data_IF_300266809828
#
_entry.id   IF_300266809828
#
_cell.length_a   1.000
_cell.length_b   1.000
_cell.length_c   1.000
_cell.angle_alpha   90.00
_cell.angle_beta   90.00
_cell.angle_gamma   90.00
#
_symmetry.space_group_name_H-M   'P 1'
#
loop_
_entity.id
_entity.type
_entity.pdbx_description
1 polymer ?
#
# COMPACT_ATOMS: atom_id res chain seq x y z
N UNK A 1 -7.43 -15.19 7.07
CA UNK A 1 -9.05 -14.54 6.27
C UNK A 1 -9.36 -16.42 5.96
N UNK A 2 -10.30 -16.51 5.84
CA UNK A 2 -10.52 -18.45 5.06
C UNK A 2 -11.49 -17.68 3.89
N UNK A 3 -12.20 -16.32 3.38
CA UNK A 3 -12.74 -16.21 2.36
C UNK A 3 -12.50 -14.91 1.56
N UNK A 4 -12.36 -15.03 0.02
CA UNK A 4 -11.88 -14.04 -1.04
C UNK A 4 -12.02 -12.61 -0.49
N UNK A 5 -13.15 -12.60 -0.09
CA UNK A 5 -13.58 -11.61 1.01
C UNK A 5 -12.90 -10.48 2.36
N UNK A 6 -12.60 -11.45 2.78
CA UNK A 6 -11.71 -11.17 3.84
C UNK A 6 -9.85 -10.98 2.97
N UNK A 7 -9.46 -11.17 1.99
CA UNK A 7 -8.60 -11.23 1.76
C UNK A 7 -7.22 -12.06 1.82
N UNK A 8 -7.21 -13.16 0.94
CA UNK A 8 -6.52 -14.36 0.91
C UNK A 8 -4.74 -13.93 0.71
N UNK A 9 -4.37 -13.77 1.39
CA UNK A 9 -2.77 -13.98 1.47
C UNK A 9 -2.02 -15.29 1.26
N UNK A 10 -1.20 -14.45 0.55
CA UNK A 10 0.12 -15.59 -0.09
C UNK A 10 1.45 -14.69 0.37
N UNK A 11 2.46 -15.88 0.82
CA UNK A 11 3.80 -15.61 1.16
C UNK A 11 4.69 -16.07 0.87
N UNK A 12 5.88 -15.51 0.56
CA UNK A 12 7.03 -15.99 -0.19
C UNK A 12 8.09 -16.53 0.45
N UNK A 13 8.91 -17.03 0.11
CA UNK A 13 10.20 -17.88 0.95
C UNK A 13 11.09 -16.73 2.07
N UNK A 14 10.80 -15.37 1.52
CA UNK A 14 11.40 -14.34 2.52
C UNK A 14 10.58 -13.67 3.09
N UNK A 15 9.15 -13.91 3.34
CA UNK A 15 8.11 -13.28 3.98
C UNK A 15 7.61 -12.59 4.09
N UNK A 16 7.75 -12.02 2.46
CA UNK A 16 6.97 -10.71 2.01
C UNK A 16 5.45 -11.12 1.44
N UNK A 17 4.74 -10.73 1.79
CA UNK A 17 2.87 -11.10 1.56
C UNK A 17 2.20 -10.05 1.20
N UNK A 18 1.89 -10.76 -0.06
CA UNK A 18 0.74 -10.17 -0.54
C UNK A 18 -0.98 -10.81 -0.39
N UNK A 19 -1.92 -9.71 -0.54
CA UNK A 19 -3.32 -9.73 -0.83
C UNK A 19 -3.72 -10.31 -2.10
N UNK A 20 -4.73 -11.37 -2.28
CA UNK A 20 -5.25 -10.55 -3.59
C UNK A 20 -6.61 -10.31 -3.36
N UNK A 21 -6.54 -9.33 -4.60
CA UNK A 21 -7.75 -8.32 -4.45
C UNK A 21 -8.49 -8.95 -6.24
N UNK A 22 -9.54 -9.20 -5.77
CA UNK A 22 -10.71 -9.84 -6.77
C UNK A 22 -11.56 -8.85 -7.50
N UNK A 23 -11.27 -9.02 -9.12
CA UNK A 23 -11.95 -8.35 -10.21
C UNK A 23 -12.73 -9.31 -10.82
N UNK A 24 -14.50 -8.81 -10.33
CA UNK A 24 -14.80 -9.92 -11.01
C UNK A 24 -15.03 -9.75 -12.95
N UNK A 25 -15.16 -8.58 -12.86
CA UNK A 25 -15.32 -8.10 -14.11
C UNK A 25 -14.54 -7.19 -14.31
N UNK A 26 -14.43 -6.18 -15.95
CA UNK A 26 -12.70 -5.26 -16.00
C UNK A 26 -13.57 -4.07 -15.14
N UNK A 27 -14.47 -3.93 -15.50
CA UNK A 27 -15.56 -2.61 -15.34
C UNK A 27 -15.21 -2.42 -13.40
N UNK A 28 -15.25 -3.21 -13.46
CA UNK A 28 -14.46 -2.96 -11.25
C UNK A 28 -13.64 -2.71 -11.16
N UNK A 29 -12.81 -3.13 -11.74
CA UNK A 29 -11.16 -2.07 -12.11
C UNK A 29 -11.55 -0.85 -12.59
N UNK A 30 -11.43 0.27 -11.79
CA UNK A 30 -11.85 1.28 -12.40
C UNK A 30 -11.39 2.60 -10.75
N UNK A 31 -11.19 3.64 -12.30
CA UNK A 31 -10.93 4.82 -10.89
C UNK A 31 -12.12 5.46 -10.70
N UNK A 32 -11.90 5.52 -9.13
CA UNK A 32 -13.51 5.97 -8.37
C UNK A 32 -12.46 7.03 -7.81
N UNK A 33 -12.41 8.51 -8.10
CA UNK A 33 -11.78 9.83 -7.62
C UNK A 33 -12.93 9.70 -6.01
N UNK A 34 -12.24 10.24 -5.15
CA UNK A 34 -12.43 10.65 -4.16
C UNK A 34 -12.79 12.31 -3.91
N UNK A 35 -14.22 12.81 -4.10
CA UNK A 35 -14.78 13.72 -3.67
C UNK A 35 -14.55 14.16 -2.21
N UNK A 36 -13.79 14.66 -1.65
CA UNK A 36 -13.57 14.71 -0.13
C UNK A 36 -15.24 15.76 0.13
N UNK A 37 -15.59 15.35 1.19
CA UNK A 37 -16.12 16.64 1.87
C UNK A 37 -15.67 18.16 2.13
N UNK A 38 -14.72 18.34 1.44
CA UNK A 38 -13.63 19.34 1.13
C UNK A 38 -14.38 20.01 0.00
N UNK A 39 -15.16 19.27 -1.01
CA UNK A 39 -15.06 20.05 -2.69
C UNK A 39 -14.27 20.07 -3.14
N UNK A 40 -13.36 19.56 -2.80
CA UNK A 40 -12.31 19.69 -3.89
C UNK A 40 -12.33 19.07 -4.84
N UNK A 41 -12.33 19.58 -6.20
CA UNK A 41 -11.90 18.74 -7.49
C UNK A 41 -11.16 18.41 -7.87
N UNK A 42 -10.21 17.84 -7.75
CA UNK A 42 -8.86 17.42 -8.26
C UNK A 42 -9.33 17.47 -10.08
N UNK A 43 -8.77 18.20 -10.95
CA UNK A 43 -9.40 18.50 -12.04
C UNK A 43 -9.02 17.06 -13.22
N UNK A 44 -10.38 17.28 -14.19
CA UNK A 44 -10.34 16.30 -15.06
C UNK A 44 -9.07 15.70 -15.32
N UNK A 45 -8.31 14.56 -15.04
CA UNK A 45 -7.33 13.79 -15.83
C UNK A 45 -8.10 12.80 -16.53
N UNK A 46 -7.76 12.74 -17.73
CA UNK A 46 -8.02 11.78 -18.33
C UNK A 46 -6.79 10.32 -18.11
N UNK A 47 -6.94 9.28 -17.32
CA UNK A 47 -6.42 8.34 -17.49
C UNK A 47 -6.54 7.20 -18.22
N UNK A 48 -5.69 6.28 -18.85
CA UNK A 48 -6.12 4.90 -19.55
C UNK A 48 -5.98 4.14 -18.90
N UNK A 49 -6.12 3.42 -18.28
CA UNK A 49 -6.24 1.78 -18.11
C UNK A 49 -4.67 1.04 -19.49
N UNK A 50 -4.11 0.74 -19.01
CA UNK A 50 -2.68 -0.19 -19.61
C UNK A 50 -3.36 -1.21 -20.47
N UNK A 51 -3.24 -1.57 -21.57
CA UNK A 51 -3.28 -3.03 -22.02
C UNK A 51 -3.29 -4.20 -21.88
N UNK A 52 -1.74 -3.91 -21.03
CA UNK A 52 -1.34 -4.85 -20.10
C UNK A 52 -1.87 -5.19 -18.98
N UNK A 53 -1.63 -4.38 -18.39
CA UNK A 53 -2.82 -4.51 -17.27
C UNK A 53 -4.34 -4.64 -16.94
N UNK A 54 -5.08 -4.50 -17.82
CA UNK A 54 -6.44 -4.71 -18.42
C UNK A 54 -6.57 -6.19 -18.85
N UNK A 55 -5.46 -6.54 -19.35
CA UNK A 55 -5.14 -7.80 -20.20
C UNK A 55 -5.16 -9.04 -18.35
N UNK A 56 -4.06 -8.36 -18.16
CA UNK A 56 -4.19 -9.49 -16.58
C UNK A 56 -4.69 -9.27 -16.00
N UNK A 57 -5.97 -8.20 -15.20
CA UNK A 57 -6.12 -8.32 -14.48
C UNK A 57 -7.76 -9.16 -15.21
N UNK A 58 -8.15 -9.15 -16.42
CA UNK A 58 -9.15 -9.49 -17.24
C UNK A 58 -8.46 -11.46 -17.21
N UNK A 59 -8.05 -11.74 -17.39
CA UNK A 59 -7.11 -12.89 -17.42
C UNK A 59 -7.90 -13.72 -16.13
N UNK A 60 -6.85 -13.21 -15.12
CA UNK A 60 -6.66 -13.46 -13.93
C UNK A 60 -7.73 -13.18 -13.04
N UNK A 61 -8.84 -12.48 -13.45
CA UNK A 61 -9.94 -11.89 -12.42
C UNK A 61 -9.62 -11.34 -10.62
N UNK A 62 -8.27 -10.86 -11.25
CA UNK A 62 -7.92 -9.78 -9.79
C UNK A 62 -6.25 -9.33 -9.90
N UNK A 63 -5.78 -9.46 -8.78
CA UNK A 63 -4.53 -9.03 -8.66
C UNK A 63 -3.63 -9.15 -7.56
N UNK A 64 -2.56 -9.21 -7.30
CA UNK A 64 -1.78 -9.21 -6.01
C UNK A 64 -1.92 -7.61 -6.01
N UNK A 65 -1.71 -6.94 -4.09
CA UNK A 65 -1.16 -5.79 -3.46
C UNK A 65 -0.37 -6.20 -2.84
N UNK A 66 0.46 -5.48 -2.10
CA UNK A 66 1.71 -5.49 -0.90
C UNK A 66 0.10 -5.63 0.62
N UNK A 67 0.60 -6.76 1.25
CA UNK A 67 0.19 -6.63 2.00
C UNK A 67 0.21 -5.04 3.11
N UNK A 68 1.31 -4.64 3.14
CA UNK A 68 2.19 -3.64 3.80
C UNK A 68 2.56 -2.68 2.80
N UNK A 69 2.44 -1.43 3.61
CA UNK A 69 3.67 -0.48 2.30
C UNK A 69 5.02 -1.28 1.94
N UNK A 70 5.41 -0.54 0.94
CA UNK A 70 6.73 -1.04 0.98
C UNK A 70 7.88 -0.94 1.74
N UNK A 71 8.75 -1.83 2.48
CA UNK A 71 9.66 -1.63 3.98
C UNK A 71 11.05 -1.61 3.49
N UNK A 72 11.97 -0.54 3.95
CA UNK A 72 13.64 -0.61 3.76
C UNK A 72 14.15 -1.77 4.56
N UNK A 73 14.07 -3.18 4.33
CA UNK A 73 14.65 -4.07 5.22
C UNK A 73 16.58 -3.47 5.95
N UNK A 74 16.99 -3.10 5.54
CA UNK A 74 18.04 -2.81 6.14
C UNK A 74 18.31 -1.42 6.69
N UNK A 75 16.97 -0.65 7.60
CA UNK A 75 16.70 0.36 7.75
C UNK A 75 17.35 0.43 9.40
N UNK A 76 18.56 0.84 10.03
CA UNK A 76 19.20 0.73 11.07
C UNK A 76 18.88 2.01 11.88
N UNK A 77 17.51 2.80 11.24
CA UNK A 77 17.22 4.02 11.74
C UNK A 77 16.69 3.50 12.40
N UNK A 78 16.60 3.97 14.05
CA UNK A 78 16.19 3.32 15.34
C UNK A 78 14.80 4.91 14.89
N UNK A 79 13.38 3.91 14.90
CA UNK A 79 12.39 4.94 14.58
C UNK A 79 12.04 5.31 13.55
N UNK A 80 11.74 4.06 12.78
CA UNK A 80 10.91 4.54 11.26
C UNK A 80 11.09 5.44 10.25
N UNK A 81 12.25 6.26 10.54
CA UNK A 81 12.61 7.41 9.12
C UNK A 81 14.04 6.58 8.38
N UNK A 82 13.54 6.50 7.14
CA UNK A 82 14.92 6.79 5.93
C UNK A 82 15.43 8.25 5.92
N UNK A 83 16.58 8.29 6.48
CA UNK A 83 16.72 9.47 6.29
C UNK A 83 17.44 10.29 4.95
N UNK A 84 17.69 9.50 4.19
CA UNK A 84 18.62 9.61 2.59
C UNK A 84 17.83 9.07 1.42
N UNK A 85 18.17 9.44 0.59
CA UNK A 85 17.72 8.88 -0.74
C UNK A 85 18.35 7.47 -1.30
N UNK A 86 19.02 6.94 -0.30
CA UNK A 86 19.62 5.76 -0.69
C UNK A 86 18.42 4.36 -1.40
N UNK A 87 18.72 4.28 -2.84
CA UNK A 87 17.93 3.45 -3.11
C UNK A 87 18.42 1.70 -3.40
N UNK A 88 19.46 1.77 -3.40
CA UNK A 88 20.32 0.55 -2.88
C UNK A 88 19.99 -0.59 -1.65
N UNK A 89 18.65 -0.03 -1.45
CA UNK A 89 18.31 -0.70 -0.09
C UNK A 89 17.07 -2.36 -0.25
N UNK A 90 17.29 -2.96 0.01
CA UNK A 90 16.29 -4.23 -0.29
C UNK A 90 14.85 -3.51 0.20
N UNK A 91 14.22 -3.50 -1.10
CA UNK A 91 12.27 -3.37 -0.71
C UNK A 91 12.13 -4.93 -0.21
N UNK A 92 11.08 -4.62 0.76
CA UNK A 92 10.56 -5.76 1.46
C UNK A 92 8.98 -5.37 1.87
N UNK A 93 8.28 -5.89 2.14
CA UNK A 93 6.45 -6.18 1.71
C UNK A 93 6.21 -7.26 3.13
N UNK A 94 6.55 -6.47 4.22
CA UNK A 94 6.57 -6.99 5.62
C UNK A 94 6.20 -5.85 6.87
N UNK A 95 5.49 -6.44 7.86
CA UNK A 95 4.98 -5.77 8.87
C UNK A 95 6.53 -5.55 10.08
N UNK A 96 6.47 -4.57 10.56
CA UNK A 96 7.65 -3.82 11.06
C UNK A 96 8.83 -3.59 10.84
N UNK A 97 8.62 -3.02 9.53
CA UNK A 97 9.93 -2.59 8.59
C UNK A 97 9.94 -0.62 8.56
N UNK A 98 10.93 0.02 8.80
CA UNK A 98 10.84 1.45 7.41
C UNK A 98 10.41 1.63 6.91
N UNK A 99 9.25 2.53 6.77
CA UNK A 99 8.61 2.63 5.17
C UNK A 99 9.56 3.07 4.32
N UNK A 100 9.59 2.75 2.99
CA UNK A 100 10.49 2.97 2.38
C UNK A 100 10.46 4.11 1.72
N UNK A 101 10.41 5.22 2.44
CA UNK A 101 9.78 6.85 2.49
C UNK A 101 11.54 7.27 1.58
N UNK A 102 11.60 8.64 1.23
CA UNK A 102 12.86 9.29 0.65
C UNK A 102 12.93 9.05 -0.83
N UNK A 103 12.50 8.56 -1.61
CA UNK A 103 12.15 8.15 -2.75
C UNK A 103 11.65 9.44 -3.52
N UNK A 104 11.99 9.23 -4.94
CA UNK A 104 11.02 9.72 -6.28
C UNK A 104 9.90 8.33 -6.61
N UNK A 105 9.29 8.78 -7.69
CA UNK A 105 8.17 8.42 -8.17
C UNK A 105 9.17 7.44 -9.09
N UNK A 106 10.25 8.21 -9.87
CA UNK A 106 10.92 7.28 -10.88
C UNK A 106 11.76 5.81 -10.26
N UNK A 107 12.40 6.54 -8.73
CA UNK A 107 12.78 5.45 -7.95
C UNK A 107 11.86 4.29 -7.33
N UNK A 108 10.71 5.04 -6.76
CA UNK A 108 9.59 3.74 -6.83
C UNK A 108 8.94 3.43 -7.40
N UNK A 109 9.03 3.61 -8.56
CA UNK A 109 8.67 2.55 -9.86
C UNK A 109 9.95 1.82 -10.28
N UNK A 110 11.20 1.64 -9.92
CA UNK A 110 12.51 0.95 -10.17
C UNK A 110 12.91 -0.20 -9.13
N UNK A 111 12.49 0.34 -8.03
CA UNK A 111 12.26 -0.72 -7.01
C UNK A 111 11.18 -1.40 -7.62
N UNK A 112 10.09 -1.22 -7.33
CA UNK A 112 8.58 -1.96 -7.45
C UNK A 112 9.14 -2.82 -8.63
N UNK A 113 9.54 -2.67 -9.64
CA UNK A 113 9.60 -3.32 -11.03
C UNK A 113 10.74 -4.43 -10.93
N UNK A 114 11.49 -4.13 -9.44
CA UNK A 114 12.93 -4.46 -9.26
C UNK A 114 12.94 -5.72 -8.34
N UNK A 115 11.61 -5.85 -7.67
CA UNK A 115 11.35 -6.73 -6.67
C UNK A 115 11.00 -8.15 -7.25
N UNK A 116 10.54 -8.12 -8.57
CA UNK A 116 9.94 -9.58 -9.02
C UNK A 116 11.90 -10.36 -9.34
N UNK A 117 12.69 -9.58 -10.01
CA UNK A 117 14.03 -10.08 -10.33
C UNK A 117 14.90 -10.10 -8.73
N UNK A 118 14.26 -9.17 -7.42
CA UNK A 118 15.16 -9.43 -6.45
C UNK A 118 14.83 -10.66 -5.48
N UNK A 119 13.41 -11.08 -5.67
CA UNK A 119 12.68 -12.16 -5.38
C UNK A 119 12.52 -13.75 -6.16
N UNK A 120 12.89 -13.59 -7.33
CA UNK A 120 12.62 -14.25 -8.23
C UNK A 120 11.41 -15.14 -8.87
N UNK A 121 10.28 -13.92 -9.08
CA UNK A 121 9.18 -14.10 -9.01
C UNK A 121 8.69 -14.24 -10.15
N UNK A 122 8.07 -15.31 -11.10
CA UNK A 122 6.95 -15.21 -12.05
C UNK A 122 6.66 -14.21 -12.52
N UNK A 123 5.96 -13.87 -11.79
CA UNK A 123 4.65 -12.47 -11.56
C UNK A 123 5.44 -11.13 -12.02
N UNK A 124 4.66 -10.28 -13.06
CA UNK A 124 5.72 -8.81 -12.88
C UNK A 124 4.89 -8.44 -11.77
N UNK A 125 6.19 -7.50 -11.02
CA UNK A 125 6.31 -6.67 -10.21
C UNK A 125 5.81 -5.08 -10.80
N UNK A 126 5.27 -4.22 -10.02
CA UNK A 126 5.48 -2.98 -10.20
C UNK A 126 4.44 -2.02 -9.39
N UNK A 127 5.29 -0.70 -9.58
CA UNK A 127 4.22 0.76 -8.71
C UNK A 127 2.94 0.07 -8.83
N UNK A 128 2.31 0.44 -7.70
CA UNK A 128 0.68 0.32 -7.82
C UNK A 128 0.01 1.13 -8.92
N UNK A 129 -0.34 1.17 -9.85
CA UNK A 129 -1.46 1.92 -10.64
C UNK A 129 -2.87 2.58 -9.70
N UNK A 130 -3.14 3.80 -10.69
CA UNK A 130 -4.06 4.48 -9.86
C UNK A 130 -5.72 3.49 -9.54
N UNK A 131 -5.59 2.81 -10.42
CA UNK A 131 -6.83 1.79 -10.89
C UNK A 131 -6.88 0.94 -9.95
N UNK A 132 -5.47 0.37 -9.73
CA UNK A 132 -5.51 -0.82 -8.59
C UNK A 132 -5.35 -0.46 -7.12
N UNK A 133 -4.90 1.09 -6.97
CA UNK A 133 -5.08 1.70 -5.55
C UNK A 133 -6.87 2.00 -4.93
N UNK A 134 -7.56 2.11 -6.09
CA UNK A 134 -8.67 2.87 -6.11
C UNK A 134 -9.76 1.41 -6.15
N UNK A 135 -9.38 0.46 -6.77
CA UNK A 135 -9.98 -0.47 -6.62
C UNK A 135 -9.95 -1.25 -5.38
N UNK A 136 -8.61 -1.19 -5.01
CA UNK A 136 -8.21 -1.59 -3.16
C UNK A 136 -8.91 -1.04 -2.53
N UNK A 137 -9.33 0.06 -2.07
CA UNK A 137 -10.07 1.29 -1.68
C UNK A 137 -11.40 0.47 -1.75
N UNK A 138 -11.70 0.58 -2.90
CA UNK A 138 -13.38 0.11 -2.75
C UNK A 138 -13.73 -1.34 -2.59
N UNK A 139 -12.28 -2.60 -2.44
CA UNK A 139 -12.64 -3.69 -1.96
C UNK A 139 -12.68 -4.21 -0.52
N UNK A 140 -11.74 -2.64 0.31
CA UNK A 140 -11.79 -2.37 1.63
C UNK A 140 -12.97 -2.20 2.13
N UNK A 141 -13.65 -1.29 1.23
CA UNK A 141 -14.58 -0.52 1.51
C UNK A 141 -15.85 -1.70 1.56
N UNK A 142 -16.41 -2.52 0.99
CA UNK A 142 -16.98 -3.86 0.96
C UNK A 142 -17.28 -4.29 2.40
N UNK A 143 -16.44 -4.14 3.53
CA UNK A 143 -16.21 -4.40 4.55
C UNK A 143 -15.74 -3.07 5.68
N UNK A 144 -15.40 -2.50 5.39
CA UNK A 144 -15.00 -1.08 6.19
C UNK A 144 -15.98 0.07 5.81
N UNK A 145 -16.77 0.71 5.49
CA UNK A 145 -17.49 1.93 4.52
C UNK A 145 -17.05 3.12 4.43
N UNK A 146 -16.16 2.96 6.22
CA UNK A 146 -15.37 4.36 6.44
C UNK A 146 -14.29 4.36 6.13
N UNK A 147 -13.36 3.25 5.44
CA UNK A 147 -12.10 3.41 5.04
C UNK A 147 -11.21 4.62 4.10
N UNK A 148 -10.52 4.79 4.68
CA UNK A 148 -10.19 6.13 3.86
C UNK A 148 -10.96 7.66 3.82
N UNK A 149 -11.46 7.86 4.93
CA UNK A 149 -12.10 9.00 5.83
C UNK A 149 -11.46 9.68 6.49
N UNK A 150 -11.30 10.73 6.78
CA UNK A 150 -10.50 12.00 7.67
C UNK A 150 -11.05 11.36 8.74
N UNK A 151 -12.32 10.30 9.54
CA UNK A 151 -12.45 9.98 10.39
C UNK A 151 -12.39 8.58 10.40
N UNK A 152 -11.82 7.59 9.57
CA UNK A 152 -11.47 6.58 9.89
C UNK A 152 -10.42 5.97 11.03
N UNK A 153 -10.49 5.00 11.23
CA UNK A 153 -9.52 4.52 11.48
C UNK A 153 -8.39 4.11 11.24
N UNK A 154 -7.80 4.18 10.47
CA UNK A 154 -6.48 4.18 9.38
C UNK A 154 -5.79 5.86 9.62
N UNK A 155 -6.80 6.66 9.59
CA UNK A 155 -5.75 7.67 9.67
C UNK A 155 -5.10 7.99 10.88
N UNK A 156 -4.26 8.05 10.16
CA UNK A 156 -2.70 8.39 10.98
C UNK A 156 -2.66 9.50 11.68
N UNK A 157 -2.70 10.74 11.19
CA UNK A 157 -2.51 11.68 12.03
C UNK A 157 -3.19 12.39 12.75
N UNK A 158 -4.62 12.09 12.38
CA UNK A 158 -5.70 12.64 13.57
C UNK A 158 -5.39 11.31 14.95
N UNK A 159 -5.42 10.10 14.95
CA UNK A 159 -5.54 9.42 16.26
C UNK A 159 -4.45 9.50 16.94
N UNK A 160 -4.45 9.41 18.13
CA UNK A 160 -3.27 8.55 19.41
C UNK A 160 -3.25 6.86 19.25
N UNK A 161 -2.58 6.56 19.17
CA UNK A 161 -1.61 4.62 19.04
C UNK A 161 -1.13 4.49 19.46
N UNK A 162 -0.46 3.31 20.53
CA UNK A 162 0.63 2.54 20.81
C UNK A 162 0.84 1.43 19.31
N UNK A 163 1.99 1.78 19.36
CA UNK A 163 2.78 1.10 17.91
C UNK A 163 3.96 0.47 18.91
N UNK A 164 4.70 -0.81 18.39
CA UNK A 164 5.86 -0.79 17.91
C UNK A 164 6.85 -0.70 17.24
N UNK A 165 8.15 0.05 17.72
CA UNK A 165 9.11 0.38 16.45
C UNK A 165 10.18 -0.45 15.80
N UNK A 166 10.45 -0.62 14.98
CA UNK A 166 11.39 -1.74 14.86
C UNK A 166 12.73 -2.02 15.17
N UNK A 167 12.71 -1.38 16.16
CA UNK A 167 14.09 -1.80 17.57
C UNK A 167 12.92 -3.01 18.63
N UNK A 168 11.93 -3.13 18.36
CA UNK A 168 10.86 -3.40 19.14
C UNK A 168 10.37 -3.06 20.53
N UNK A 169 10.84 -1.97 20.63
CA UNK A 169 10.40 -0.85 21.88
C UNK A 169 9.09 -0.02 21.54
N UNK A 170 7.98 -0.25 22.90
CA UNK A 170 6.63 0.20 22.58
C UNK A 170 6.86 1.97 22.63
N UNK A 171 6.18 2.58 21.64
CA UNK A 171 6.27 3.94 21.42
C UNK A 171 4.63 4.54 21.75
N UNK A 172 4.67 5.61 21.58
CA UNK A 172 3.05 5.89 21.74
C UNK A 172 2.72 7.11 20.20
N UNK A 173 1.81 7.22 19.24
CA UNK A 173 1.75 8.57 18.31
C UNK A 173 0.99 9.53 18.71
N UNK A 174 0.99 10.78 19.30
CA UNK A 174 0.01 11.46 19.61
C UNK A 174 -0.62 11.51 18.23
N UNK A 175 -1.85 12.17 18.71
CA UNK A 175 -2.84 12.65 17.27
C UNK A 175 -2.29 14.61 16.87
N UNK A 176 -2.75 14.36 15.77
CA UNK A 176 -2.30 15.80 15.11
C UNK A 176 -0.45 15.60 14.84
N UNK A 177 0.02 14.49 14.94
CA UNK A 177 1.90 14.18 15.36
C UNK A 177 2.15 14.02 13.81
N UNK A 178 3.33 14.33 13.04
CA UNK A 178 3.38 13.76 11.84
C UNK A 178 4.55 12.87 11.67
N UNK A 179 4.07 11.98 12.82
CA UNK A 179 5.01 10.75 13.11
C UNK A 179 5.03 9.31 11.99
N UNK A 180 5.98 9.23 11.24
CA UNK A 180 5.73 8.00 10.79
C UNK A 180 6.19 6.95 11.38
N UNK A 181 5.13 5.34 11.66
CA UNK A 181 5.70 4.36 12.53
C UNK A 181 5.97 3.20 11.31
N UNK A 182 6.81 2.17 11.65
CA UNK A 182 6.69 0.96 11.40
C UNK A 182 5.56 0.60 9.92
N UNK A 183 5.82 -0.45 9.14
CA UNK A 183 4.60 -1.37 8.17
C UNK A 183 3.55 -2.13 9.33
N UNK A 184 2.61 -1.71 8.89
CA UNK A 184 1.56 -2.28 9.39
C UNK A 184 1.50 -2.38 10.91
N UNK A 185 1.05 -1.21 11.75
CA UNK A 185 1.08 -0.74 12.90
C UNK A 185 -0.24 -0.78 13.11
N UNK A 186 -1.04 -0.55 12.05
CA UNK A 186 -2.78 -0.18 12.35
C UNK A 186 -3.41 -1.78 12.19
N UNK A 187 -4.51 -1.22 12.32
CA UNK A 187 -5.59 -2.44 12.35
C UNK A 187 -5.90 -2.78 11.13
N UNK A 188 -5.74 -4.61 9.96
CA UNK A 188 -6.17 -4.54 8.70
C UNK A 188 -7.02 -4.55 8.28
N UNK A 189 -8.15 -3.85 7.10
CA UNK A 189 -9.07 -4.51 6.83
C UNK A 189 -9.03 -5.03 4.77
N UNK A 190 -9.51 -6.41 5.38
CA UNK A 190 -9.11 -7.35 4.44
C UNK A 190 -7.68 -7.96 3.89
N UNK A 191 -6.95 -8.17 5.56
CA UNK A 191 -5.97 -8.45 5.53
C UNK A 191 -4.84 -7.21 4.70
N UNK A 192 -5.35 -6.42 4.43
CA UNK A 192 -4.70 -4.96 4.04
C UNK A 192 -3.95 -4.19 5.12
N UNK A 193 -2.84 -3.53 5.32
CA UNK A 193 -2.69 -2.84 6.08
C UNK A 193 -2.33 -1.57 5.03
N UNK A 194 -2.18 -0.28 6.00
CA UNK A 194 -1.17 1.50 5.41
C UNK A 194 -1.84 1.66 4.46
N UNK A 195 -3.30 1.26 3.77
CA UNK A 195 -4.00 2.22 2.54
C UNK A 195 -4.02 3.12 2.37
N UNK A 196 -4.00 3.90 3.65
CA UNK A 196 -4.67 4.88 4.17
C UNK A 196 -3.76 5.63 5.36
N UNK A 197 -2.75 6.77 5.11
CA UNK A 197 -2.01 7.30 6.14
C UNK A 197 -0.72 6.97 6.17
N UNK A 198 -0.41 7.08 7.12
CA UNK A 198 1.68 6.76 7.62
C UNK A 198 2.43 7.08 6.02
N UNK A 199 2.53 6.89 4.89
CA UNK A 199 3.18 8.01 4.19
C UNK A 199 1.86 8.05 3.12
N UNK A 200 2.89 9.27 1.87
CA UNK A 200 2.24 9.26 0.81
C UNK A 200 2.67 7.96 -0.37
N UNK A 201 1.69 7.52 -0.97
CA UNK A 201 1.77 6.81 -2.26
C UNK A 201 2.32 7.46 -3.46
N UNK A 202 3.37 6.50 -3.97
CA UNK A 202 3.41 7.15 -5.26
C UNK A 202 2.76 6.02 -6.02
N UNK A 203 1.57 6.81 -7.32
CA UNK A 203 1.55 5.59 -8.34
C UNK A 203 2.06 5.58 -9.48
N UNK A 204 1.83 5.13 -10.43
CA UNK A 204 2.27 5.14 -11.94
C UNK A 204 2.09 6.16 -12.60
N UNK A 205 0.76 6.74 -12.12
CA UNK A 205 0.52 8.03 -13.06
C UNK A 205 1.04 9.55 -12.69
N UNK A 206 0.53 9.94 -13.38
CA UNK A 206 0.99 11.42 -13.16
C UNK A 206 0.50 12.46 -12.27
#
# INVERSE_FOLDING_TARGET
ASTVQGGVVIEDKDGNQFVWVPVDTISDYKRTWYTGSDGITFGSYSETLKDDEKTSVTTYKGFYIGRYEAGDKESTVAKTLRSSNDVTKTVTIKANQAPYNYVTRTQAKSLAEGVKTQQGYKAKTKLVSSYAWDTTIAFIQKVNSDYGSSSGEENYYNKTFSYTDITGASQTKSSNSPVLVPTGQTTPVCNIYDMGGNVFEWTTEF
#
